data_IF_358694141252
#
_entry.id   IF_358694141252
#
_cell.length_a   1.000
_cell.length_b   1.000
_cell.length_c   1.000
_cell.angle_alpha   90.00
_cell.angle_beta   90.00
_cell.angle_gamma   90.00
#
_symmetry.space_group_name_H-M   'P 1'
#
loop_
_entity.id
_entity.type
_entity.pdbx_description
1 polymer ?
#
# COMPACT_ATOMS: atom_id res chain seq x y z
N UNK A 1 1.75 -20.66 33.72
CA UNK A 1 1.06 -19.80 33.75
C UNK A 1 1.71 -18.66 32.51
N UNK A 2 0.69 -18.44 31.82
CA UNK A 2 1.13 -17.15 31.15
C UNK A 2 1.04 -15.87 31.47
N UNK A 3 2.36 -15.41 31.39
CA UNK A 3 2.69 -13.96 31.66
C UNK A 3 1.64 -13.13 31.91
N UNK A 4 1.87 -11.91 32.48
CA UNK A 4 0.93 -10.98 31.89
C UNK A 4 1.59 -10.33 30.75
N UNK A 5 2.68 -10.26 30.33
CA UNK A 5 3.16 -9.30 29.59
C UNK A 5 2.48 -10.34 27.84
N UNK A 6 2.88 -11.49 27.89
CA UNK A 6 2.07 -12.13 26.69
C UNK A 6 0.42 -11.73 26.58
N UNK A 7 -0.01 -12.09 27.43
CA UNK A 7 -1.75 -11.65 27.27
C UNK A 7 -1.21 -10.31 26.91
N UNK A 8 -0.59 -9.35 27.60
CA UNK A 8 -0.88 -8.00 26.80
C UNK A 8 -0.30 -7.74 25.42
N UNK A 9 0.68 -8.37 25.08
CA UNK A 9 1.31 -8.62 23.72
C UNK A 9 -0.31 -9.07 22.80
N UNK A 10 -0.75 -10.39 23.16
CA UNK A 10 -1.89 -10.70 22.58
C UNK A 10 -3.29 -9.88 22.23
N UNK A 11 -3.25 -9.35 23.56
CA UNK A 11 -4.17 -8.31 23.36
C UNK A 11 -4.46 -7.42 22.69
N UNK A 12 -3.04 -6.46 22.33
CA UNK A 12 -2.46 -5.43 21.07
C UNK A 12 -2.92 -5.72 19.92
N UNK A 13 -2.44 -7.50 19.50
CA UNK A 13 -1.88 -8.10 18.40
C UNK A 13 -3.60 -8.24 17.54
N UNK A 14 -4.44 -8.93 18.85
CA UNK A 14 -5.84 -8.65 18.52
C UNK A 14 -6.62 -7.39 17.98
N UNK A 15 -6.10 -6.40 18.81
CA UNK A 15 -6.36 -5.17 18.98
C UNK A 15 -6.41 -4.35 17.48
N UNK A 16 -5.21 -4.21 17.02
CA UNK A 16 -4.55 -3.99 15.49
C UNK A 16 -4.78 -4.55 14.67
N UNK A 17 -5.25 -5.80 14.89
CA UNK A 17 -6.29 -6.89 13.49
C UNK A 17 -7.72 -6.31 13.17
N UNK A 18 -8.25 -5.55 14.42
CA UNK A 18 -9.64 -5.17 14.65
C UNK A 18 -9.76 -3.97 13.40
N UNK A 19 -8.55 -2.96 13.83
CA UNK A 19 -8.11 -1.53 13.51
C UNK A 19 -8.49 -1.87 11.94
N UNK A 20 -8.15 -2.70 11.11
CA UNK A 20 -7.66 -2.92 9.92
C UNK A 20 -9.22 -3.53 9.30
N UNK A 21 -10.02 -3.69 9.66
CA UNK A 21 -11.33 -4.38 9.49
C UNK A 21 -12.31 -3.70 9.03
N UNK A 22 -12.99 -3.49 7.92
CA UNK A 22 -13.80 -2.79 7.78
C UNK A 22 -15.05 -2.73 8.27
N UNK A 23 -15.80 -1.79 9.22
CA UNK A 23 -16.78 -1.86 10.27
C UNK A 23 -18.00 -0.66 9.38
N UNK A 24 -18.88 -0.75 9.92
CA UNK A 24 -19.94 0.51 9.67
C UNK A 24 -19.65 1.10 11.27
N UNK A 25 -19.54 2.52 11.13
CA UNK A 25 -19.82 3.13 11.98
C UNK A 25 -21.07 4.33 12.18
N UNK A 26 -21.39 4.63 13.04
CA UNK A 26 -22.96 5.32 13.62
C UNK A 26 -22.27 6.98 14.55
N UNK A 27 -23.05 7.57 13.69
CA UNK A 27 -23.11 8.76 14.28
C UNK A 27 -24.52 8.72 15.16
N UNK A 28 -24.04 9.57 16.27
CA UNK A 28 -25.48 9.59 17.46
C UNK A 28 -25.70 11.05 17.31
N UNK A 29 -26.34 11.83 16.19
CA UNK A 29 -26.78 12.91 16.39
C UNK A 29 -26.26 13.89 15.34
N UNK A 30 -25.75 15.43 16.14
CA UNK A 30 -24.81 16.24 15.51
C UNK A 30 -23.83 16.12 16.08
N UNK A 31 -23.35 16.03 17.34
CA UNK A 31 -22.05 15.29 18.60
C UNK A 31 -21.13 14.20 17.31
N UNK A 32 -19.87 14.79 17.23
CA UNK A 32 -18.91 13.65 16.84
C UNK A 32 -18.59 12.89 17.49
N UNK A 33 -19.92 11.70 18.23
CA UNK A 33 -19.86 10.36 18.89
C UNK A 33 -19.52 9.56 18.03
N UNK A 34 -19.08 8.88 17.60
CA UNK A 34 -18.65 7.72 16.67
C UNK A 34 -18.78 6.35 17.37
N UNK A 35 -19.63 5.21 17.28
CA UNK A 35 -19.94 4.37 17.38
C UNK A 35 -19.79 3.17 16.54
N UNK A 36 -19.37 2.05 17.18
CA UNK A 36 -19.11 0.55 16.12
C UNK A 36 -19.98 0.31 16.54
N UNK A 37 -20.75 -0.88 15.84
CA UNK A 37 -21.99 -1.82 16.55
C UNK A 37 -21.41 -3.09 17.68
N UNK A 38 -20.34 -2.96 17.62
CA UNK A 38 -19.64 -3.78 18.47
C UNK A 38 -19.53 -3.13 20.09
N UNK A 39 -19.53 -1.41 19.88
CA UNK A 39 -19.57 -0.89 21.58
C UNK A 39 -21.08 -0.98 21.71
N UNK A 40 -22.28 -1.06 20.73
CA UNK A 40 -23.55 -1.06 21.21
C UNK A 40 -23.80 -2.44 21.53
N UNK A 41 -23.14 -3.19 20.86
CA UNK A 41 -23.25 -4.56 21.74
C UNK A 41 -22.75 -4.97 23.04
N UNK A 42 -21.85 -4.52 23.10
CA UNK A 42 -20.63 -4.25 24.10
C UNK A 42 -21.58 -3.86 25.73
N UNK A 43 -21.87 -2.50 25.43
CA UNK A 43 -22.79 -1.61 25.87
C UNK A 43 -23.99 -2.26 26.62
N UNK A 44 -24.75 -2.60 25.95
CA UNK A 44 -26.33 -3.75 25.90
C UNK A 44 -25.82 -4.97 26.69
N UNK A 45 -24.86 -5.81 26.23
CA UNK A 45 -24.36 -7.13 27.36
C UNK A 45 -24.24 -6.65 28.50
N UNK A 46 -23.23 -5.52 28.92
CA UNK A 46 -22.80 -5.00 30.39
C UNK A 46 -24.40 -4.68 30.76
N UNK A 47 -25.01 -4.00 30.52
CA UNK A 47 -26.25 -3.68 31.16
C UNK A 47 -27.20 -4.36 31.34
N UNK A 48 -28.02 -5.65 30.14
CA UNK A 48 -27.89 -6.74 30.82
C UNK A 48 -27.46 -7.53 31.98
N UNK A 49 -26.62 -8.17 32.01
CA UNK A 49 -25.59 -8.45 32.95
C UNK A 49 -25.58 -7.74 34.42
N UNK A 50 -26.01 -6.77 34.22
CA UNK A 50 -25.88 -5.96 35.63
C UNK A 50 -27.25 -6.06 36.11
N UNK A 51 -28.35 -5.88 35.48
CA UNK A 51 -29.76 -6.18 35.65
C UNK A 51 -30.15 -7.22 36.18
N UNK A 52 -29.76 -8.41 35.63
CA UNK A 52 -29.57 -9.60 35.77
C UNK A 52 -29.17 -10.03 37.44
N UNK A 53 -28.38 -9.61 37.72
CA UNK A 53 -27.44 -9.52 38.87
C UNK A 53 -28.43 -9.21 40.17
N UNK A 54 -29.59 -8.13 40.41
CA UNK A 54 -30.00 -7.22 41.14
C UNK A 54 -29.50 -6.45 41.54
N UNK A 55 -28.40 -5.85 40.57
CA UNK A 55 -27.10 -5.10 41.18
C UNK A 55 -27.93 -3.61 41.70
N UNK A 56 -27.12 -2.63 42.90
CA UNK A 56 -27.27 -1.49 43.03
C UNK A 56 -27.18 -0.57 42.27
N UNK A 57 -27.85 0.28 41.99
CA UNK A 57 -27.78 1.73 40.84
C UNK A 57 -26.24 1.80 40.43
N UNK A 58 -25.66 2.14 41.59
CA UNK A 58 -24.09 2.55 40.92
C UNK A 58 -23.32 1.50 40.55
N UNK A 59 -23.47 -0.11 40.68
CA UNK A 59 -23.12 -0.81 40.14
C UNK A 59 -23.68 -1.32 38.53
N UNK A 60 -24.72 -1.12 38.16
CA UNK A 60 -25.30 -0.71 36.37
C UNK A 60 -24.48 -0.15 35.96
N UNK A 61 -24.53 1.43 36.64
CA UNK A 61 -23.78 2.63 35.86
C UNK A 61 -22.29 2.23 35.44
N UNK A 62 -21.38 1.57 36.80
CA UNK A 62 -20.10 0.94 36.31
C UNK A 62 -20.21 -0.01 35.44
N UNK A 63 -20.97 -0.95 34.80
CA UNK A 63 -20.84 -2.21 34.16
C UNK A 63 -20.90 -1.28 33.08
N UNK A 64 -22.15 -0.14 33.06
CA UNK A 64 -22.17 0.22 31.49
C UNK A 64 -20.80 1.41 31.27
N UNK A 65 -19.92 1.64 32.17
CA UNK A 65 -19.06 2.66 31.37
C UNK A 65 -18.16 1.83 31.20
N UNK A 66 -18.11 0.45 32.13
CA UNK A 66 -16.77 -0.47 31.91
C UNK A 66 -17.15 -1.42 30.50
N UNK A 67 -18.24 -2.06 29.88
CA UNK A 67 -19.03 -2.64 29.04
C UNK A 67 -18.45 -1.27 27.76
N UNK A 68 -19.17 -0.08 28.05
CA UNK A 68 -18.42 0.97 26.51
C UNK A 68 -16.68 0.82 26.31
N UNK A 69 -16.30 1.33 27.57
CA UNK A 69 -14.16 1.05 27.50
C UNK A 69 -14.27 -0.01 27.20
N UNK A 70 -14.59 -1.63 27.12
CA UNK A 70 -13.98 -2.86 26.86
C UNK A 70 -14.60 -2.93 25.03
N UNK A 71 -15.89 -2.33 25.15
CA UNK A 71 -16.08 -2.52 23.45
C UNK A 71 -15.20 -1.57 23.10
N UNK A 72 -15.16 -0.16 23.35
CA UNK A 72 -13.85 0.56 22.69
C UNK A 72 -12.66 -0.33 22.55
N UNK A 73 -12.35 -1.10 23.63
CA UNK A 73 -10.80 -1.76 23.20
C UNK A 73 -10.65 -3.02 22.09
N UNK A 74 -11.86 -3.50 22.67
CA UNK A 74 -12.30 -4.80 21.48
C UNK A 74 -12.87 -4.31 20.20
N UNK A 75 -13.79 -3.43 20.07
CA UNK A 75 -14.68 -3.08 18.59
C UNK A 75 -13.53 -1.31 18.13
N UNK A 76 -13.04 -1.33 18.54
CA UNK A 76 -12.09 -0.07 17.76
C UNK A 76 -12.86 0.54 16.55
N UNK A 77 -12.71 1.94 16.61
CA UNK A 77 -13.46 2.63 15.35
C UNK A 77 -12.13 1.80 14.47
N UNK A 78 -11.97 1.34 13.42
CA UNK A 78 -11.07 1.15 12.47
C UNK A 78 -10.63 2.33 11.50
N UNK A 79 -9.16 2.15 11.26
CA UNK A 79 -8.22 2.94 10.81
C UNK A 79 -8.99 3.58 9.36
N UNK A 80 -9.55 2.49 8.68
CA UNK A 80 -10.26 2.99 7.45
C UNK A 80 -11.73 3.66 7.48
N UNK A 81 -12.02 3.82 8.94
CA UNK A 81 -13.21 4.45 9.41
C UNK A 81 -13.25 6.21 10.04
N UNK A 82 -11.79 5.75 10.68
CA UNK A 82 -11.81 7.62 11.07
C UNK A 82 -12.33 8.28 9.91
N UNK A 83 -13.20 8.69 10.17
CA UNK A 83 -13.68 10.12 9.81
C UNK A 83 -12.23 11.10 9.11
N UNK A 84 -12.29 11.01 8.04
CA UNK A 84 -11.11 10.64 6.96
C UNK A 84 -9.80 11.57 7.79
N UNK A 85 -8.77 11.40 7.40
CA UNK A 85 -7.40 12.27 8.06
C UNK A 85 -7.86 13.82 6.91
N UNK A 86 -8.84 13.46 5.83
CA UNK A 86 -9.37 14.28 5.38
C UNK A 86 -11.02 15.09 6.02
N UNK A 87 -10.23 16.55 6.29
CA UNK A 87 -11.64 17.20 6.72
C UNK A 87 -12.71 17.41 5.96
N UNK A 88 -14.61 17.53 5.51
CA UNK A 88 -15.10 17.70 5.29
C UNK A 88 -14.85 18.87 3.67
N UNK A 89 -14.01 20.02 4.24
CA UNK A 89 -13.96 20.70 2.86
C UNK A 89 -12.61 20.34 2.40
N UNK A 90 -11.77 18.96 2.65
CA UNK A 90 -10.68 18.41 2.09
C UNK A 90 -11.06 17.69 0.93
N UNK A 91 -12.04 16.62 1.13
CA UNK A 91 -13.12 15.25 0.06
C UNK A 91 -13.89 16.59 -0.71
N UNK A 92 -14.19 17.68 -0.27
CA UNK A 92 -14.77 18.65 -1.39
C UNK A 92 -13.91 19.26 -2.95
N UNK A 93 -12.71 18.95 -2.45
CA UNK A 93 -11.87 19.39 -2.96
C UNK A 93 -10.87 18.76 -4.30
N UNK A 94 -11.04 17.45 -3.89
CA UNK A 94 -10.25 16.39 -4.64
C UNK A 94 -10.57 16.26 -6.04
N UNK A 95 -9.53 16.70 -6.97
CA UNK A 95 -9.91 16.51 -8.40
C UNK A 95 -9.85 15.06 -8.68
N UNK A 96 -10.18 15.06 -9.76
CA UNK A 96 -10.32 13.25 -11.02
C UNK A 96 -8.88 13.14 -10.36
N UNK A 97 -8.02 13.93 -11.16
CA UNK A 97 -6.44 13.92 -11.00
C UNK A 97 -5.84 13.67 -9.67
N UNK A 98 -6.26 13.84 -8.33
CA UNK A 98 -5.89 13.68 -7.51
C UNK A 98 -5.94 12.56 -6.65
N UNK A 99 -6.81 11.33 -7.11
CA UNK A 99 -6.98 10.02 -7.13
C UNK A 99 -6.26 9.24 -7.78
N UNK A 100 -5.45 9.42 -9.18
CA UNK A 100 -4.42 8.90 -9.98
C UNK A 100 -3.16 8.98 -8.98
N UNK A 101 -2.66 9.56 -7.32
CA UNK A 101 -2.15 9.71 -6.75
C UNK A 101 -1.92 8.45 -5.31
N UNK A 102 -3.19 8.61 -5.26
CA UNK A 102 -3.70 7.45 -4.58
C UNK A 102 -3.89 6.37 -4.63
N UNK A 103 -3.41 5.28 -3.59
CA UNK A 103 -3.84 3.52 -3.69
C UNK A 103 -5.16 3.56 -4.15
N UNK A 104 -5.58 2.04 -4.80
CA UNK A 104 -6.50 1.73 -4.55
C UNK A 104 -7.56 1.74 -3.44
N UNK A 105 -6.69 1.27 -2.11
CA UNK A 105 -7.38 0.78 -1.17
C UNK A 105 -7.58 2.46 -0.40
N UNK A 106 -6.43 3.39 -0.12
CA UNK A 106 -7.12 4.62 -0.29
C UNK A 106 -8.39 5.32 -0.96
N UNK A 107 -8.59 4.86 -2.44
CA UNK A 107 -9.18 5.57 -2.86
C UNK A 107 -11.16 4.77 -2.75
N UNK A 108 -10.70 3.88 -2.11
CA UNK A 108 -11.78 3.04 -1.70
C UNK A 108 -12.43 3.74 -0.05
N UNK A 109 -11.31 4.25 0.51
CA UNK A 109 -11.16 4.85 2.06
C UNK A 109 -11.97 6.02 1.73
N UNK A 110 -11.72 6.71 0.40
CA UNK A 110 -11.99 8.54 0.11
C UNK A 110 -13.60 8.11 0.01
N UNK A 111 -14.02 7.55 -0.71
CA UNK A 111 -15.50 6.75 -1.23
C UNK A 111 -16.08 6.70 -0.48
N UNK A 112 -16.13 5.97 0.63
CA UNK A 112 -16.45 5.27 2.19
C UNK A 112 -16.72 6.43 2.52
N UNK A 113 -15.71 7.81 2.83
CA UNK A 113 -15.49 8.73 3.64
C UNK A 113 -16.90 10.04 3.01
N UNK A 114 -16.70 10.14 1.31
CA UNK A 114 -17.53 11.01 0.94
C UNK A 114 -19.01 10.67 1.20
N UNK A 115 -19.11 9.07 1.33
CA UNK A 115 -20.28 8.45 1.04
C UNK A 115 -21.08 8.79 2.63
N UNK A 116 -20.15 8.97 3.51
CA UNK A 116 -20.72 9.02 5.16
C UNK A 116 -20.91 10.47 5.37
N UNK A 117 -19.76 11.36 4.92
CA UNK A 117 -20.13 12.89 5.37
C UNK A 117 -21.20 13.58 4.47
N UNK A 118 -21.56 13.37 3.17
CA UNK A 118 -22.46 13.69 2.27
C UNK A 118 -23.17 12.71 1.57
N UNK A 119 -24.44 12.72 2.59
CA UNK A 119 -25.70 11.42 2.09
C UNK A 119 -26.29 11.95 0.59
N UNK A 120 -25.54 10.85 -0.13
CA UNK A 120 -26.60 10.89 -1.89
C UNK A 120 -25.53 11.19 -2.65
N UNK A 121 -24.30 11.23 -2.67
CA UNK A 121 -23.48 11.24 -3.47
C UNK A 121 -22.96 9.94 -3.96
N UNK A 122 -22.64 9.61 -5.40
CA UNK A 122 -22.47 8.55 -6.09
C UNK A 122 -21.12 8.51 -6.34
N UNK A 123 -20.11 7.26 -6.15
CA UNK A 123 -19.16 6.38 -6.97
C UNK A 123 -18.88 7.58 -8.00
N UNK A 124 -19.75 7.60 -8.69
CA UNK A 124 -19.22 7.91 -10.32
C UNK A 124 -19.03 9.58 -10.11
N UNK A 125 -20.38 9.95 -8.87
CA UNK A 125 -20.05 11.79 -9.00
C UNK A 125 -18.54 12.57 -8.39
N UNK A 126 -17.97 11.58 -7.92
CA UNK A 126 -16.29 11.38 -7.08
C UNK A 126 -15.32 10.90 -7.66
N UNK A 127 -15.65 10.86 -9.21
CA UNK A 127 -14.48 10.29 -10.35
C UNK A 127 -14.21 8.67 -9.61
N UNK A 128 -14.19 8.40 -8.47
CA UNK A 128 -13.56 6.92 -8.22
C UNK A 128 -13.51 5.76 -8.78
N UNK A 129 -14.61 5.40 -9.61
CA UNK A 129 -14.89 4.22 -9.98
C UNK A 129 -13.74 4.70 -11.31
N UNK A 130 -14.04 5.81 -12.27
CA UNK A 130 -13.12 6.02 -13.42
C UNK A 130 -11.76 6.00 -12.77
N UNK A 131 -10.82 6.35 -12.03
CA UNK A 131 -9.84 6.17 -11.31
C UNK A 131 -9.27 4.87 -11.09
N UNK A 132 -10.32 4.00 -10.31
CA UNK A 132 -9.89 2.55 -10.17
C UNK A 132 -10.06 1.58 -11.61
N UNK A 133 -10.65 2.26 -12.59
CA UNK A 133 -11.14 1.89 -13.70
C UNK A 133 -9.52 1.61 -14.35
N UNK A 134 -9.32 3.27 -14.61
CA UNK A 134 -7.55 3.81 -15.29
C UNK A 134 -6.27 3.17 -14.35
N UNK A 135 -6.53 2.54 -13.43
CA UNK A 135 -5.90 1.83 -12.83
C UNK A 135 -5.30 0.43 -12.81
N UNK A 136 -6.69 -0.15 -12.76
CA UNK A 136 -6.69 -1.68 -13.06
C UNK A 136 -6.34 -1.93 -14.80
N UNK A 137 -6.58 -1.08 -15.66
CA UNK A 137 -6.30 -0.80 -16.91
C UNK A 137 -4.49 -0.90 -17.45
N UNK A 138 -4.18 0.21 -16.20
CA UNK A 138 -2.74 0.97 -16.33
C UNK A 138 -1.77 -0.48 -15.54
N UNK A 139 -2.27 -1.60 -15.08
CA UNK A 139 -1.58 -2.54 -14.05
C UNK A 139 -1.73 -3.65 -15.20
N UNK A 140 -3.16 -3.80 -15.72
CA UNK A 140 -2.66 -4.91 -16.81
C UNK A 140 -2.19 -4.65 -17.98
N UNK A 141 -2.21 -3.50 -18.64
CA UNK A 141 -0.92 -3.06 -19.63
C UNK A 141 0.19 -3.36 -19.58
N UNK A 142 0.92 -3.00 -18.03
CA UNK A 142 1.67 -2.88 -17.57
C UNK A 142 2.50 -3.97 -17.33
N UNK A 143 1.46 -5.25 -16.90
CA UNK A 143 1.65 -6.53 -16.48
C UNK A 143 2.26 -7.05 -17.78
N UNK A 144 1.43 -7.00 -19.20
CA UNK A 144 1.56 -7.41 -20.21
C UNK A 144 3.62 -7.00 -20.96
N UNK A 145 3.16 -5.81 -21.00
CA UNK A 145 4.17 -5.23 -21.75
C UNK A 145 5.41 -5.09 -20.78
N UNK A 146 5.55 -5.25 -19.25
CA UNK A 146 6.57 -4.88 -18.33
C UNK A 146 6.84 -6.73 -17.88
N UNK A 147 6.45 -7.79 -18.41
CA UNK A 147 6.28 -9.02 -17.74
C UNK A 147 6.28 -8.96 -15.89
N UNK A 148 5.49 -7.85 -15.37
CA UNK A 148 5.70 -7.33 -14.41
C UNK A 148 4.45 -8.59 -13.29
N UNK A 149 4.46 -8.66 -12.06
CA UNK A 149 2.85 -9.69 -12.02
C UNK A 149 2.44 -8.44 -11.31
N UNK A 150 1.27 -8.25 -12.22
CA UNK A 150 0.06 -7.77 -11.67
C UNK A 150 -0.64 -7.73 -10.58
N UNK A 151 -0.37 -8.57 -9.52
CA UNK A 151 -0.05 -8.55 -8.27
C UNK A 151 0.51 -7.69 -7.26
N UNK A 152 1.41 -7.93 -8.02
CA UNK A 152 2.26 -6.68 -7.53
C UNK A 152 2.02 -4.77 -7.08
N UNK A 153 1.54 -4.52 -8.74
CA UNK A 153 1.01 -3.28 -9.27
C UNK A 153 -0.34 -2.90 -8.63
N UNK A 154 -0.90 -3.96 -8.52
CA UNK A 154 -2.37 -4.07 -7.95
C UNK A 154 -2.89 -2.93 -6.57
N UNK A 155 -1.66 -3.22 -6.18
CA UNK A 155 -1.23 -2.04 -4.79
C UNK A 155 -0.69 -0.51 -5.14
N UNK A 156 -0.53 -0.35 -6.03
CA UNK A 156 0.44 1.03 -6.40
C UNK A 156 -1.09 2.07 -7.11
N UNK A 157 -0.34 3.18 -6.65
CA UNK A 157 -1.20 4.43 -7.33
C UNK A 157 -1.13 4.08 -9.16
N UNK A 158 -1.94 4.91 -9.54
CA UNK A 158 -2.03 5.31 -11.51
C UNK A 158 -0.36 5.68 -11.84
N UNK A 159 0.06 6.82 -10.56
CA UNK A 159 1.38 7.18 -10.95
C UNK A 159 2.73 6.84 -10.78
N UNK A 160 2.46 5.72 -10.02
CA UNK A 160 3.78 4.98 -9.54
C UNK A 160 3.65 3.76 -10.48
N UNK A 161 2.23 3.17 -11.36
CA UNK A 161 2.51 2.15 -12.03
C UNK A 161 2.85 2.40 -13.75
N UNK A 162 2.83 3.75 -13.69
CA UNK A 162 3.55 4.54 -14.70
C UNK A 162 5.06 5.05 -14.03
N UNK A 163 5.10 5.29 -13.51
CA UNK A 163 6.82 5.49 -12.90
C UNK A 163 7.37 3.95 -13.35
N UNK A 164 6.78 2.67 -12.79
CA UNK A 164 7.32 1.63 -13.15
C UNK A 164 7.68 1.36 -14.23
N UNK A 165 6.77 1.83 -15.35
CA UNK A 165 6.50 1.60 -16.95
C UNK A 165 7.83 1.81 -17.27
N UNK A 166 8.22 3.46 -17.28
CA UNK A 166 9.22 4.09 -17.12
C UNK A 166 10.67 3.73 -16.99
N UNK A 167 10.54 3.03 -16.17
CA UNK A 167 11.35 2.35 -15.76
C UNK A 167 11.65 0.92 -15.83
N UNK A 168 11.09 0.33 -16.35
CA UNK A 168 10.99 -0.76 -16.85
C UNK A 168 11.85 -0.71 -18.38
N UNK A 169 10.96 0.27 -19.30
CA UNK A 169 11.38 0.47 -20.47
C UNK A 169 12.93 0.73 -20.62
N UNK A 170 13.66 1.48 -19.48
CA UNK A 170 14.81 2.04 -19.13
C UNK A 170 15.66 1.07 -18.86
N UNK A 171 15.52 -0.38 -18.47
CA UNK A 171 15.77 -1.32 -17.72
C UNK A 171 16.28 -1.86 -19.20
N UNK A 172 14.94 -2.57 -19.83
CA UNK A 172 15.09 -3.21 -20.93
C UNK A 172 16.18 -2.62 -22.37
N UNK A 173 16.31 -1.07 -22.32
CA UNK A 173 17.14 -0.77 -23.07
C UNK A 173 18.83 -0.91 -22.34
N UNK A 174 18.83 -1.01 -21.56
CA UNK A 174 19.73 -1.54 -20.88
C UNK A 174 20.36 -3.11 -20.99
N UNK A 175 19.72 -3.60 -20.62
CA UNK A 175 19.67 -4.61 -21.20
C UNK A 175 19.90 -5.36 -22.44
N UNK A 176 19.21 -4.57 -23.30
CA UNK A 176 19.97 -5.03 -24.70
C UNK A 176 20.90 -4.14 -25.16
N UNK A 177 21.69 -3.28 -24.45
CA UNK A 177 22.54 -2.92 -24.68
C UNK A 177 24.11 -3.57 -24.12
N UNK A 178 23.46 -4.41 -22.86
CA UNK A 178 24.63 -5.06 -22.44
C UNK A 178 24.61 -6.69 -23.21
N UNK A 179 23.19 -7.11 -23.77
CA UNK A 179 23.59 -8.27 -24.93
C UNK A 179 23.71 -8.02 -25.81
N UNK A 180 24.46 -7.26 -26.64
CA UNK A 180 25.36 -6.91 -27.61
C UNK A 180 26.65 -7.15 -27.64
N UNK A 181 27.09 -6.96 -26.29
CA UNK A 181 28.40 -7.47 -25.87
C UNK A 181 28.65 -8.80 -25.66
N UNK A 182 27.31 -9.51 -24.77
CA UNK A 182 27.65 -11.03 -24.96
C UNK A 182 27.53 -11.32 -26.43
N UNK A 183 26.74 -11.48 -27.29
CA UNK A 183 25.75 -11.69 -28.07
C UNK A 183 26.60 -11.76 -29.61
N UNK A 184 27.20 -10.24 -29.71
CA UNK A 184 27.30 -10.08 -30.98
C UNK A 184 29.17 -10.57 -31.25
N UNK A 185 29.64 -11.63 -32.16
CA UNK A 185 31.05 -11.66 -31.97
C UNK A 185 31.75 -10.94 -32.23
N UNK A 186 31.48 -9.65 -32.97
CA UNK A 186 32.33 -8.37 -33.30
C UNK A 186 32.71 -7.67 -31.86
N UNK A 187 31.19 -7.26 -31.44
CA UNK A 187 31.93 -7.13 -30.19
C UNK A 187 32.72 -7.65 -28.92
N UNK A 188 32.55 -8.96 -28.65
CA UNK A 188 33.27 -9.76 -27.74
C UNK A 188 34.50 -9.73 -28.24
N UNK A 189 34.99 -9.70 -29.63
CA UNK A 189 36.57 -9.55 -30.32
C UNK A 189 37.17 -8.12 -29.72
N UNK A 190 36.24 -7.26 -30.39
CA UNK A 190 36.64 -5.54 -30.22
C UNK A 190 36.30 -5.30 -28.26
N UNK A 191 35.92 -5.37 -27.62
CA UNK A 191 35.49 -5.44 -26.25
C UNK A 191 35.47 -6.50 -25.38
N UNK A 192 36.06 -7.49 -25.36
CA UNK A 192 36.66 -8.75 -23.94
C UNK A 192 36.80 -8.43 -22.68
N UNK A 193 36.80 -7.36 -22.25
CA UNK A 193 36.81 -6.58 -21.22
C UNK A 193 35.69 -7.25 -20.42
N UNK A 194 34.36 -6.56 -21.52
CA UNK A 194 32.93 -6.57 -21.25
C UNK A 194 32.24 -7.68 -20.79
N UNK A 195 33.01 -8.93 -20.64
CA UNK A 195 32.28 -10.32 -20.95
C UNK A 195 33.17 -11.04 -19.67
N UNK A 196 34.11 -10.28 -19.05
CA UNK A 196 35.28 -10.92 -18.27
C UNK A 196 34.73 -10.34 -17.10
N UNK A 197 34.23 -11.54 -16.30
CA UNK A 197 33.62 -11.16 -15.04
C UNK A 197 34.97 -11.32 -13.83
N UNK A 198 36.29 -11.48 -14.40
CA UNK A 198 37.20 -11.15 -13.65
C UNK A 198 37.87 -9.83 -13.04
N UNK A 199 37.12 -9.08 -14.33
CA UNK A 199 37.27 -7.23 -13.83
C UNK A 199 36.55 -6.63 -13.20
N UNK A 200 37.08 -5.97 -11.94
CA UNK A 200 35.99 -5.06 -10.82
C UNK A 200 34.83 -4.76 -11.77
N UNK A 201 35.12 -3.80 -12.57
CA UNK A 201 34.02 -3.20 -13.25
C UNK A 201 32.63 -3.85 -13.56
N UNK A 202 33.59 -4.61 -14.74
CA UNK A 202 32.11 -6.09 -15.28
C UNK A 202 31.43 -6.68 -14.54
N UNK A 203 32.33 -7.36 -13.09
CA UNK A 203 31.64 -7.90 -12.19
C UNK A 203 30.59 -7.05 -11.39
N UNK A 204 30.72 -5.44 -11.27
CA UNK A 204 29.94 -4.69 -10.21
C UNK A 204 28.47 -4.68 -11.61
N UNK A 205 28.93 -4.87 -12.46
CA UNK A 205 27.54 -4.27 -13.93
C UNK A 205 27.38 -5.42 -13.51
N UNK A 206 27.11 -6.77 -13.58
CA UNK A 206 26.87 -8.05 -13.53
C UNK A 206 25.74 -8.12 -12.66
N UNK A 207 26.74 -8.01 -11.07
CA UNK A 207 25.76 -7.46 -9.95
C UNK A 207 24.30 -6.59 -10.17
N UNK A 208 24.70 -5.25 -10.40
CA UNK A 208 23.87 -4.43 -10.65
C UNK A 208 22.80 -4.65 -11.44
N UNK A 209 23.04 -5.80 -12.57
CA UNK A 209 22.01 -6.03 -13.67
C UNK A 209 20.83 -6.86 -12.71
N UNK A 210 21.93 -8.15 -12.01
CA UNK A 210 20.61 -8.80 -11.31
C UNK A 210 19.59 -8.11 -10.02
N UNK A 211 20.75 -7.23 -9.67
CA UNK A 211 19.94 -6.58 -8.28
C UNK A 211 18.79 -5.89 -9.10
N UNK A 212 18.69 -5.43 -10.37
CA UNK A 212 17.51 -4.40 -11.21
C UNK A 212 16.50 -5.21 -11.24
N UNK A 213 16.98 -6.87 -12.28
CA UNK A 213 16.11 -7.66 -12.25
C UNK A 213 15.25 -8.44 -11.08
N UNK A 214 15.92 -8.75 -9.67
CA UNK A 214 15.16 -8.88 -8.59
C UNK A 214 13.82 -7.81 -8.27
N UNK A 215 14.98 -6.54 -8.47
CA UNK A 215 14.18 -5.04 -8.01
C UNK A 215 12.52 -5.07 -8.89
N UNK A 216 12.87 -5.89 -9.76
CA UNK A 216 11.63 -5.59 -11.03
C UNK A 216 10.49 -6.55 -10.51
N UNK A 217 11.08 -7.36 -9.94
CA UNK A 217 10.05 -8.45 -8.96
C UNK A 217 9.71 -8.31 -7.60
N UNK A 218 10.18 -7.34 -7.12
CA UNK A 218 9.44 -7.24 -5.77
C UNK A 218 9.11 -6.59 -5.37
N UNK A 219 7.87 -5.50 -7.30
CA UNK A 219 7.14 -4.49 -7.22
C UNK A 219 7.25 -3.49 -6.26
N UNK A 220 8.77 -2.63 -5.59
CA UNK A 220 8.65 -1.29 -4.88
C UNK A 220 8.90 -0.86 -5.87
N UNK A 221 8.88 0.44 -6.67
CA UNK A 221 8.76 1.50 -7.99
C UNK A 221 10.21 2.12 -7.28
N UNK A 222 10.85 2.60 -5.90
CA UNK A 222 11.67 2.99 -5.95
C UNK A 222 12.84 2.51 -5.81
N UNK A 223 12.59 1.62 -5.21
CA UNK A 223 14.42 0.51 -5.13
C UNK A 223 14.30 0.25 -6.35
N UNK A 224 13.34 -0.20 -7.40
CA UNK A 224 13.62 -0.52 -8.91
C UNK A 224 14.23 0.11 -9.46
N UNK A 225 14.07 1.82 -9.44
CA UNK A 225 14.09 2.63 -10.11
C UNK A 225 16.09 2.80 -9.36
N UNK A 226 15.91 2.57 -8.00
CA UNK A 226 17.65 3.04 -7.88
C UNK A 226 18.40 2.06 -7.96
N UNK A 227 17.75 0.25 -8.38
CA UNK A 227 18.68 -0.60 -9.14
C UNK A 227 19.24 -0.33 -10.40
N UNK A 228 17.91 0.15 -11.36
CA UNK A 228 18.49 0.65 -12.68
C UNK A 228 19.08 1.47 -12.93
N UNK A 229 19.40 2.56 -12.12
CA UNK A 229 20.30 3.73 -12.01
C UNK A 229 21.82 3.33 -11.95
N UNK A 230 21.78 2.44 -10.92
CA UNK A 230 22.91 1.75 -10.51
C UNK A 230 23.38 0.87 -11.74
N UNK A 231 22.10 0.16 -12.37
CA UNK A 231 23.20 -0.71 -13.86
C UNK A 231 23.48 0.56 -14.21
N UNK A 232 22.40 1.09 -14.95
CA UNK A 232 23.14 2.26 -15.92
C UNK A 232 24.61 2.88 -15.22
N UNK A 233 24.86 3.06 -14.96
CA UNK A 233 25.84 3.56 -13.95
C UNK A 233 27.26 2.63 -13.91
N UNK A 234 27.04 1.45 -13.44
CA UNK A 234 27.77 0.34 -13.35
C UNK A 234 28.27 -0.04 -15.01
N UNK A 235 27.26 -0.24 -15.76
CA UNK A 235 27.47 -0.42 -17.36
C UNK A 235 28.27 0.88 -17.67
N UNK A 236 28.28 1.37 -17.65
CA UNK A 236 28.58 3.31 -18.05
C UNK A 236 30.44 3.00 -18.00
N UNK A 237 30.57 2.38 -16.59
CA UNK A 237 31.76 2.77 -15.76
C UNK A 237 32.78 1.14 -16.27
N UNK A 238 31.81 0.30 -16.84
CA UNK A 238 32.67 -1.17 -17.15
C UNK A 238 32.70 -1.22 -18.65
N UNK A 239 31.79 -0.38 -19.43
CA UNK A 239 31.79 0.45 -21.12
C UNK A 239 33.28 1.14 -21.25
N UNK A 240 33.44 2.36 -20.42
CA UNK A 240 34.78 2.93 -19.95
C UNK A 240 36.29 1.77 -20.00
N UNK A 241 36.24 1.03 -19.00
CA UNK A 241 37.37 0.37 -18.54
C UNK A 241 37.67 -0.31 -19.65
N UNK A 242 36.44 -1.10 -20.53
CA UNK A 242 36.89 -2.22 -21.70
C UNK A 242 37.31 -0.30 -22.77
N UNK A 243 37.19 0.55 -23.00
CA UNK A 243 37.84 1.10 -23.93
C UNK A 243 36.55 1.26 -25.15
N UNK A 244 35.26 1.31 -24.73
CA UNK A 244 34.38 1.36 -25.61
C UNK A 244 34.06 3.28 -25.79
N UNK A 245 33.90 3.73 -27.00
CA UNK A 245 33.64 4.86 -27.41
C UNK A 245 32.87 5.58 -26.97
#
# INVERSE_FOLDING_TARGET
MSNASEWAATLRALHEKQLDRPRRVYRLGRTKVIFSGGHAACTVGAAVAASALDSPSWAFWIAIALGFVVGKFLFPVPRSSVASRYGSKELARKSPGDLDYMTPAEIRAYQYNAQFIQKGITPLALGTEEALGRQSEAVRTMSLTAGADAGLLAHLSLADVREYGRTADRHDLLERRWRQYEMDPQLQFDFPAMTDASLPATSAMIRARRTAGQERTTGKPADYRLAVDRFSQTLAAAEQAAGVP
#
